data_IF_345023310875
#
_entry.id   IF_345023310875
#
_cell.length_a   1.000
_cell.length_b   1.000
_cell.length_c   1.000
_cell.angle_alpha   90.00
_cell.angle_beta   90.00
_cell.angle_gamma   90.00
#
_symmetry.space_group_name_H-M   'P 1'
#
loop_
_entity.id
_entity.type
_entity.pdbx_description
1 polymer ?
#
# COMPACT_ATOMS: atom_id res chain seq x y z
N UNK A 1 18.21 -2.12 14.05
CA UNK A 1 17.51 -3.07 13.68
C UNK A 1 16.40 -3.10 12.24
N UNK A 2 16.85 -4.20 11.52
CA UNK A 2 16.18 -3.78 10.27
C UNK A 2 15.06 -4.98 9.95
N UNK A 3 13.74 -4.26 10.28
CA UNK A 3 12.48 -5.46 10.39
C UNK A 3 12.85 -6.19 9.10
N UNK A 4 11.96 -7.58 9.29
CA UNK A 4 12.17 -8.33 7.81
C UNK A 4 11.17 -7.43 6.99
N UNK A 5 11.23 -8.39 5.62
CA UNK A 5 10.06 -7.79 4.91
C UNK A 5 8.78 -8.66 5.01
N UNK A 6 8.61 -9.76 5.73
CA UNK A 6 7.75 -10.44 6.33
C UNK A 6 6.58 -9.29 7.26
N UNK A 7 7.25 -8.91 8.26
CA UNK A 7 6.47 -7.82 9.20
C UNK A 7 6.69 -6.53 8.66
N UNK A 8 7.40 -6.61 7.45
CA UNK A 8 6.89 -4.62 6.90
C UNK A 8 5.50 -5.04 6.01
N UNK A 9 5.58 -6.74 5.08
CA UNK A 9 4.56 -7.08 4.83
C UNK A 9 2.55 -7.13 5.13
N UNK A 10 3.11 -7.73 6.65
CA UNK A 10 1.94 -7.28 7.28
C UNK A 10 1.84 -6.27 8.06
N UNK A 11 2.11 -5.28 8.26
CA UNK A 11 1.75 -4.23 8.99
C UNK A 11 1.34 -3.48 8.23
N UNK A 12 2.28 -3.18 6.70
CA UNK A 12 1.37 -2.82 5.26
C UNK A 12 0.12 -3.27 4.72
N UNK A 13 -0.53 -4.42 4.93
CA UNK A 13 -1.16 -5.56 4.92
C UNK A 13 -2.93 -5.00 5.39
N UNK A 14 -2.03 -4.77 7.32
CA UNK A 14 -3.02 -4.23 8.21
C UNK A 14 -3.51 -3.03 7.93
N UNK A 15 -2.31 -1.73 7.62
CA UNK A 15 -2.58 -0.51 7.48
C UNK A 15 -3.49 -0.49 6.17
N UNK A 16 -3.47 -1.03 5.19
CA UNK A 16 -4.68 -0.96 4.08
C UNK A 16 -5.83 -1.70 4.18
N UNK A 17 -6.05 -2.44 5.22
CA UNK A 17 -7.30 -3.30 5.42
C UNK A 17 -7.77 -2.40 6.32
N UNK A 18 -7.37 -1.59 7.06
CA UNK A 18 -8.28 -0.85 7.98
C UNK A 18 -8.77 0.51 7.55
N UNK A 19 -7.55 0.92 6.47
CA UNK A 19 -7.55 2.35 6.05
C UNK A 19 -8.97 2.00 4.97
N UNK A 20 -9.13 1.20 4.11
CA UNK A 20 -10.61 1.07 3.48
C UNK A 20 -11.60 -0.48 4.25
N UNK A 21 -12.00 0.01 5.38
CA UNK A 21 -13.00 -1.02 6.03
C UNK A 21 -13.19 -2.62 5.32
N UNK A 22 -11.88 -2.86 4.85
CA UNK A 22 -11.74 -4.25 4.55
C UNK A 22 -11.17 -5.42 5.78
N UNK A 23 -11.74 -6.76 5.96
CA UNK A 23 -10.71 -8.04 6.51
C UNK A 23 -9.74 -7.85 6.32
N UNK A 24 -8.59 -8.17 7.28
CA UNK A 24 -7.28 -8.56 7.33
C UNK A 24 -7.39 -9.85 6.49
N UNK A 25 -6.38 -10.04 5.31
CA UNK A 25 -6.00 -10.72 4.85
C UNK A 25 -4.64 -11.74 5.47
N UNK A 26 -4.27 -12.97 5.64
CA UNK A 26 -2.60 -13.06 5.31
C UNK A 26 -1.69 -12.93 4.65
N UNK A 27 -2.74 -12.61 3.17
CA UNK A 27 -1.85 -12.22 2.18
C UNK A 27 -2.41 -11.19 1.67
N UNK A 28 -1.03 -10.14 1.51
CA UNK A 28 -1.27 -8.31 0.84
C UNK A 28 -1.78 -8.36 -0.17
N UNK A 29 -1.38 -9.54 -0.72
CA UNK A 29 -2.52 -9.56 -2.31
C UNK A 29 -3.44 -10.04 -2.13
N UNK A 30 -4.19 -10.43 -1.51
CA UNK A 30 -5.54 -10.49 -1.64
C UNK A 30 -6.28 -9.40 -1.06
N UNK A 31 -6.01 -8.64 -0.18
CA UNK A 31 -6.09 -7.29 0.27
C UNK A 31 -6.16 -6.40 -0.85
N UNK A 32 -5.03 -6.49 -1.53
CA UNK A 32 -4.98 -5.26 -2.71
C UNK A 32 -5.39 -5.58 -4.15
N UNK A 33 -5.98 -6.88 -4.44
CA UNK A 33 -6.99 -7.05 -5.29
C UNK A 33 -8.66 -7.14 -5.02
N UNK A 34 -9.02 -7.53 -4.03
CA UNK A 34 -10.31 -6.97 -3.07
C UNK A 34 -10.20 -5.47 -3.29
N UNK A 35 -9.32 -4.73 -2.62
CA UNK A 35 -9.64 -3.01 -3.05
C UNK A 35 -9.49 -2.45 -4.40
N UNK A 36 -8.99 -2.93 -5.39
CA UNK A 36 -8.63 -2.57 -6.70
C UNK A 36 -10.32 -2.75 -7.48
N UNK A 37 -10.59 -4.05 -7.54
CA UNK A 37 -11.81 -4.45 -7.61
C UNK A 37 -12.79 -3.84 -7.28
N UNK A 38 -12.78 -3.16 -6.02
CA UNK A 38 -13.79 -2.21 -5.88
C UNK A 38 -13.55 -1.05 -6.00
N UNK A 39 -12.54 -0.68 -6.41
CA UNK A 39 -12.20 0.86 -6.71
C UNK A 39 -12.84 0.93 -8.57
N UNK A 40 -12.49 -0.20 -8.91
CA UNK A 40 -12.83 -0.16 -10.39
C UNK A 40 -14.47 -1.45 -10.72
N UNK A 41 -14.83 -0.98 -9.71
CA UNK A 41 -16.42 -1.73 -10.17
C UNK A 41 -16.42 -3.33 -10.72
N UNK A 42 -15.17 -3.66 -10.63
CA UNK A 42 -15.27 -5.17 -11.49
C UNK A 42 -15.16 -6.22 -9.91
N UNK A 43 -15.91 -6.44 -9.43
CA UNK A 43 -16.30 -7.81 -8.95
C UNK A 43 -16.05 -9.09 -9.58
N UNK A 44 -15.13 -10.39 -9.37
CA UNK A 44 -14.79 -11.24 -10.18
C UNK A 44 -14.41 -11.31 -11.38
N UNK A 45 -13.36 -10.03 -11.85
CA UNK A 45 -12.19 -10.14 -12.52
C UNK A 45 -10.77 -10.31 -11.42
N UNK A 46 -10.12 -11.27 -12.20
CA UNK A 46 -8.74 -10.98 -10.75
C UNK A 46 -8.09 -9.92 -11.46
N UNK A 47 -7.33 -9.06 -10.61
CA UNK A 47 -6.59 -8.46 -10.37
C UNK A 47 -5.52 -8.62 -11.57
N UNK A 48 -5.09 -7.72 -12.98
CA UNK A 48 -4.13 -8.33 -13.38
C UNK A 48 -2.79 -8.46 -12.32
N UNK A 49 -1.72 -9.22 -12.87
CA UNK A 49 -1.00 -9.50 -11.98
C UNK A 49 0.11 -9.01 -12.68
N UNK A 50 0.40 -7.91 -12.02
CA UNK A 50 0.89 -6.06 -11.24
C UNK A 50 2.50 -7.62 -11.13
N UNK A 51 3.01 -7.58 -12.41
CA UNK A 51 4.58 -8.55 -12.32
C UNK A 51 5.21 -7.65 -11.21
N UNK A 52 5.21 -8.45 -10.11
CA UNK A 52 6.23 -7.87 -8.59
C UNK A 52 7.78 -7.70 -9.62
N UNK A 53 7.23 -5.90 -9.74
CA UNK A 53 9.18 -6.00 -10.32
C UNK A 53 9.99 -6.82 -9.58
N UNK A 54 11.11 -7.32 -9.88
CA UNK A 54 12.16 -7.88 -9.12
C UNK A 54 12.20 -7.23 -8.09
N UNK A 55 12.88 -7.82 -7.08
CA UNK A 55 13.02 -6.77 -5.74
C UNK A 55 15.30 -6.50 -6.11
N UNK A 56 15.46 -6.50 -7.08
CA UNK A 56 16.57 -6.40 -7.16
C UNK A 56 16.87 -5.61 -8.55
N UNK A 57 15.42 -5.13 -9.31
CA UNK A 57 15.30 -4.23 -10.73
C UNK A 57 16.22 -2.82 -9.85
N UNK A 58 16.27 -2.17 -10.60
CA UNK A 58 16.50 -0.25 -10.24
C UNK A 58 14.89 0.08 -10.01
N UNK A 59 14.12 -0.29 -11.18
CA UNK A 59 12.46 0.05 -11.05
C UNK A 59 11.92 -0.13 -10.04
N UNK A 60 12.08 -1.36 -9.38
CA UNK A 60 11.59 -1.47 -7.57
C UNK A 60 12.21 -0.66 -6.74
N UNK A 61 13.91 -0.17 -6.56
CA UNK A 61 14.63 0.89 -6.05
C UNK A 61 13.86 1.96 -6.07
N UNK A 62 13.59 2.71 -7.24
CA UNK A 62 13.06 3.64 -7.29
C UNK A 62 11.26 3.85 -7.43
N UNK A 63 10.49 2.62 -7.27
CA UNK A 63 9.37 2.20 -6.51
C UNK A 63 9.64 2.60 -4.94
N UNK A 64 10.47 2.17 -4.27
CA UNK A 64 10.45 1.94 -3.51
C UNK A 64 11.01 3.60 -3.11
N UNK A 65 11.94 4.10 -3.35
CA UNK A 65 11.96 5.72 -3.03
C UNK A 65 11.29 6.67 -2.65
N UNK A 66 10.30 6.37 -4.17
CA UNK A 66 8.93 7.52 -4.51
C UNK A 66 8.23 7.60 -3.40
N UNK A 67 7.71 6.07 -3.42
CA UNK A 67 6.56 5.98 -2.11
C UNK A 67 7.19 6.06 -1.10
N UNK A 68 8.18 6.02 -0.60
CA UNK A 68 9.40 6.43 0.68
C UNK A 68 8.95 8.53 0.93
N UNK A 69 9.66 8.74 -0.47
CA UNK A 69 9.30 10.26 -0.69
C UNK A 69 7.61 10.93 -0.16
N UNK A 70 6.99 10.24 -0.78
CA UNK A 70 5.42 10.16 -0.54
C UNK A 70 5.10 10.13 0.90
N UNK A 71 5.58 9.13 1.50
CA UNK A 71 4.82 9.31 2.95
C UNK A 71 5.49 10.00 3.97
N UNK A 72 7.02 10.62 3.45
CA UNK A 72 7.48 11.38 4.61
C UNK A 72 6.52 13.02 3.93
N UNK A 73 6.56 13.18 3.15
CA UNK A 73 5.31 14.09 2.57
C UNK A 73 4.42 14.72 3.32
N UNK A 74 3.59 13.00 2.98
CA UNK A 74 1.76 13.18 3.82
C UNK A 74 2.36 13.27 5.38
N UNK A 75 3.46 12.60 6.16
CA UNK A 75 3.18 12.78 7.36
C UNK A 75 3.89 14.35 7.91
N UNK A 76 4.83 15.17 6.84
CA UNK A 76 5.02 16.17 6.84
C UNK A 76 3.96 17.26 7.14
N UNK A 77 2.86 16.94 6.20
CA UNK A 77 1.61 18.09 6.07
C UNK A 77 0.88 17.64 7.18
N UNK A 78 0.64 16.24 7.44
CA UNK A 78 -0.23 16.09 8.47
C UNK A 78 0.22 16.74 9.72
N UNK A 79 1.67 17.02 9.97
CA UNK A 79 2.33 17.33 11.29
C UNK A 79 2.27 19.00 11.04
N UNK A 80 2.04 19.34 10.03
CA UNK A 80 1.79 21.12 9.78
C UNK A 80 0.16 21.41 9.69
N UNK A 81 -0.51 20.47 10.91
CA UNK A 81 -1.76 20.68 10.53
C UNK A 81 -2.82 21.04 8.81
N UNK A 82 -2.07 20.20 7.93
CA UNK A 82 -3.12 20.09 6.81
C UNK A 82 -3.34 19.09 6.58
N UNK A 83 -5.04 18.79 7.73
CA UNK A 83 -5.94 17.77 8.16
C UNK A 83 -6.13 17.47 6.41
N UNK A 84 -6.62 18.07 5.94
CA UNK A 84 -7.39 17.82 4.45
C UNK A 84 -6.58 17.05 3.24
N UNK A 85 -4.82 17.17 3.56
CA UNK A 85 -3.68 15.98 3.11
C UNK A 85 -4.20 14.62 3.66
N UNK A 86 -5.27 14.53 4.75
CA UNK A 86 -5.00 13.36 5.39
C UNK A 86 -5.74 12.42 4.32
N UNK A 87 -5.15 11.43 3.60
CA UNK A 87 -6.32 10.36 2.75
C UNK A 87 -7.22 9.71 3.07
N UNK A 88 -7.91 10.25 4.53
CA UNK A 88 -8.71 10.05 5.25
C UNK A 88 -10.07 10.21 5.22
N UNK A 89 -10.05 11.66 4.62
CA UNK A 89 -11.06 12.45 3.86
C UNK A 89 -11.32 12.65 2.64
#
# INVERSE_FOLDING_TARGET
MTACMKEVANEATRFVSIRYEKPVTEEMFNTRQSLWAASVGKSGKAMQSLPSLPPITEAFYANVKRVHIRTCLWKHALDAGLSDLNPRD
#
